data_IF_804263948342
#
_entry.id   IF_804263948342
#
_cell.length_a   1.000
_cell.length_b   1.000
_cell.length_c   1.000
_cell.angle_alpha   90.00
_cell.angle_beta   90.00
_cell.angle_gamma   90.00
#
_symmetry.space_group_name_H-M   'P 1'
#
loop_
_entity.id
_entity.type
_entity.pdbx_description
1 polymer ?
#
# COMPACT_ATOMS: atom_id res chain seq x y z
N UNK A 1 -16.41 -4.99 -6.75
CA UNK A 1 -14.92 -4.36 -7.34
C UNK A 1 -15.46 -4.46 -8.94
N UNK A 2 -14.77 -3.18 -9.43
CA UNK A 2 -14.92 -2.62 -10.59
C UNK A 2 -13.43 -2.95 -11.29
N UNK A 3 -13.28 -3.75 -12.65
CA UNK A 3 -11.70 -3.76 -13.40
C UNK A 3 -11.79 -2.65 -14.03
N UNK A 4 -10.39 -2.78 -14.05
CA UNK A 4 -9.58 -1.99 -14.85
C UNK A 4 -8.34 -2.26 -15.36
N UNK A 5 -7.58 -1.06 -16.33
CA UNK A 5 -6.48 -1.87 -17.32
C UNK A 5 -5.38 -0.71 -17.01
N UNK A 6 -4.28 -1.06 -17.20
CA UNK A 6 -2.68 -0.17 -16.88
C UNK A 6 -1.65 -1.08 -16.77
N UNK A 7 -0.44 0.00 -16.84
CA UNK A 7 0.73 -0.49 -16.90
C UNK A 7 1.77 0.52 -16.22
N UNK A 8 2.54 -0.20 -15.57
CA UNK A 8 3.92 0.68 -14.92
C UNK A 8 5.42 0.14 -15.22
N UNK A 9 5.94 0.80 -15.18
CA UNK A 9 7.17 0.77 -14.96
C UNK A 9 7.97 0.91 -14.40
N UNK A 10 9.42 0.96 -13.38
CA UNK A 10 10.16 1.65 -12.91
C UNK A 10 11.81 1.07 -13.15
N UNK A 11 12.73 2.28 -13.28
CA UNK A 11 14.06 2.21 -13.13
C UNK A 11 14.35 2.20 -11.45
N UNK A 12 14.64 1.17 -10.78
CA UNK A 12 15.68 0.62 -9.89
C UNK A 12 17.02 0.84 -9.79
N UNK A 13 17.24 1.41 -9.04
CA UNK A 13 18.87 1.88 -9.32
C UNK A 13 19.22 1.72 -7.73
N UNK A 14 20.57 0.99 -7.60
CA UNK A 14 20.94 0.84 -5.94
C UNK A 14 21.98 2.42 -5.31
N UNK A 15 21.87 2.36 -4.43
CA UNK A 15 22.31 3.88 -3.80
C UNK A 15 21.70 4.92 -4.11
N UNK A 16 22.40 5.57 -3.75
CA UNK A 16 21.44 7.43 -3.78
C UNK A 16 21.94 7.57 -4.98
N UNK A 17 20.42 8.29 -6.05
CA UNK A 17 21.02 9.24 -7.52
C UNK A 17 20.51 10.15 -7.45
N UNK A 18 20.94 11.69 -7.86
CA UNK A 18 20.19 12.61 -8.16
C UNK A 18 18.96 12.91 -8.84
N UNK A 19 18.52 11.66 -9.82
CA UNK A 19 17.68 11.47 -10.54
C UNK A 19 16.59 10.44 -9.32
N UNK A 20 16.90 9.54 -8.63
CA UNK A 20 15.74 9.26 -7.94
C UNK A 20 14.67 9.97 -7.48
N UNK A 21 13.18 9.64 -7.49
CA UNK A 21 11.97 10.57 -7.38
C UNK A 21 11.35 10.13 -6.44
N UNK A 22 12.38 9.07 -5.45
CA UNK A 22 11.46 8.22 -4.30
C UNK A 22 12.61 7.42 -3.67
N UNK A 23 12.65 6.69 -2.64
CA UNK A 23 13.77 5.75 -2.17
C UNK A 23 12.61 4.60 -1.29
N UNK A 24 13.29 3.49 -2.06
CA UNK A 24 12.64 2.00 -1.12
C UNK A 24 13.27 1.82 0.08
N UNK A 25 12.39 2.00 1.32
CA UNK A 25 13.14 2.21 2.81
C UNK A 25 12.74 0.67 3.01
N UNK A 26 12.01 -0.29 2.71
CA UNK A 26 11.46 -1.82 3.15
C UNK A 26 10.79 -2.26 2.18
N UNK A 27 10.75 -3.44 2.34
CA UNK A 27 10.19 -4.46 1.62
C UNK A 27 9.26 -5.56 2.57
N UNK A 28 8.48 -5.88 2.34
CA UNK A 28 7.76 -7.35 2.89
C UNK A 28 7.25 -7.77 2.17
N UNK A 29 7.65 -9.32 2.68
CA UNK A 29 6.65 -10.49 1.71
C UNK A 29 5.89 -11.67 2.48
N UNK A 30 4.87 -11.88 2.10
CA UNK A 30 4.25 -12.85 3.24
C UNK A 30 3.49 -13.97 2.42
N UNK A 31 3.39 -14.99 2.80
CA UNK A 31 1.63 -16.18 2.14
C UNK A 31 1.49 -16.33 3.20
N UNK A 32 0.27 -17.09 3.03
CA UNK A 32 -0.61 -17.81 3.98
C UNK A 32 -0.94 -18.85 3.45
N UNK A 33 -1.66 -19.53 4.18
CA UNK A 33 -2.13 -20.98 3.80
C UNK A 33 -3.77 -20.59 3.52
N UNK A 34 -4.49 -20.84 2.08
CA UNK A 34 -5.58 -20.49 1.81
C UNK A 34 -6.03 -21.60 1.27
N UNK A 35 -7.96 -21.82 1.31
CA UNK A 35 -9.03 -22.94 1.46
C UNK A 35 -9.12 -22.16 -0.29
N UNK A 36 -8.77 -21.78 -0.67
CA UNK A 36 -9.67 -21.19 -1.99
C UNK A 36 -8.26 -20.33 -2.85
N UNK A 37 -8.14 -20.76 -3.73
CA UNK A 37 -7.44 -19.51 -5.00
C UNK A 37 -7.42 -17.96 -4.69
N UNK A 38 -8.37 -17.81 -4.49
CA UNK A 38 -8.64 -15.87 -4.29
C UNK A 38 -9.05 -15.67 -3.20
N UNK A 39 -9.18 -16.48 -2.18
CA UNK A 39 -9.21 -16.25 -0.54
C UNK A 39 -8.61 -15.35 0.17
N UNK A 40 -8.59 -14.49 0.83
CA UNK A 40 -8.02 -13.95 2.04
C UNK A 40 -8.40 -14.22 3.25
N UNK A 41 -7.06 -14.86 4.31
CA UNK A 41 -7.96 -15.07 5.41
C UNK A 41 -8.51 -13.72 6.20
N UNK A 42 -10.16 -13.92 7.02
CA UNK A 42 -10.29 -13.30 8.25
C UNK A 42 -9.61 -12.14 8.44
N UNK A 43 -8.27 -12.31 9.03
CA UNK A 43 -7.19 -11.46 9.72
C UNK A 43 -6.36 -10.69 8.68
N UNK A 44 -6.02 -11.08 7.76
CA UNK A 44 -5.26 -11.05 6.31
C UNK A 44 -3.71 -11.12 7.19
N UNK A 45 -3.39 -12.18 7.61
CA UNK A 45 -2.37 -12.70 8.24
C UNK A 45 -1.28 -12.19 7.39
N UNK A 46 -0.91 -12.53 6.48
CA UNK A 46 -0.06 -12.57 4.77
C UNK A 46 0.82 -10.87 4.78
N UNK A 47 -1.04 -10.20 4.93
CA UNK A 47 -0.84 -9.11 4.84
C UNK A 47 -0.20 -8.31 5.76
N UNK A 48 -0.73 -8.75 7.44
CA UNK A 48 -0.06 -8.13 8.34
C UNK A 48 1.12 -8.36 8.57
N UNK A 49 1.80 -9.77 8.11
CA UNK A 49 3.21 -9.89 8.52
C UNK A 49 4.14 -9.08 7.16
N UNK A 50 3.86 -9.35 5.94
CA UNK A 50 4.33 -8.13 5.21
C UNK A 50 4.80 -6.85 5.62
N UNK A 51 3.26 -6.37 6.04
CA UNK A 51 3.74 -4.42 6.46
C UNK A 51 4.21 -4.77 7.43
N UNK A 52 4.97 -5.69 8.59
CA UNK A 52 5.92 -5.52 9.84
C UNK A 52 7.17 -5.93 9.13
N UNK A 53 7.46 -6.89 8.12
CA UNK A 53 8.56 -6.81 7.39
C UNK A 53 8.88 -5.16 7.13
N UNK A 54 8.10 -4.88 6.35
CA UNK A 54 8.68 -3.79 5.24
C UNK A 54 8.66 -2.25 6.47
N UNK A 55 8.33 -2.99 7.42
CA UNK A 55 9.03 -1.41 8.51
C UNK A 55 9.41 -2.14 9.52
N UNK A 56 10.35 -3.10 9.23
CA UNK A 56 11.19 -4.00 9.85
C UNK A 56 12.45 -2.39 10.93
N UNK A 57 12.19 -1.69 12.09
CA UNK A 57 13.32 -0.71 12.32
C UNK A 57 12.41 0.36 12.00
N UNK A 58 11.51 0.84 11.85
CA UNK A 58 10.90 1.87 11.55
C UNK A 58 9.95 1.91 12.37
N UNK A 59 9.64 3.33 12.86
CA UNK A 59 8.36 3.13 13.45
C UNK A 59 7.17 3.28 13.05
N UNK A 60 6.02 2.31 12.90
CA UNK A 60 4.62 2.60 12.29
C UNK A 60 4.19 4.06 12.25
N UNK A 61 4.10 4.82 13.13
CA UNK A 61 4.40 6.72 13.52
C UNK A 61 4.58 7.36 12.82
N UNK A 62 6.03 7.10 11.95
CA UNK A 62 6.77 7.81 10.89
C UNK A 62 5.93 7.53 9.68
N UNK A 63 4.81 6.64 9.20
CA UNK A 63 4.39 6.21 8.00
C UNK A 63 3.10 7.65 8.01
N UNK A 64 2.98 8.16 7.05
CA UNK A 64 2.35 9.43 6.53
C UNK A 64 0.48 8.60 5.98
N UNK A 65 1.16 7.49 4.93
CA UNK A 65 0.00 7.19 4.24
C UNK A 65 0.12 5.88 3.91
N UNK A 66 -0.80 4.98 4.43
CA UNK A 66 -1.32 3.79 3.28
C UNK A 66 -1.88 4.09 2.25
N UNK A 67 -1.28 2.73 1.29
CA UNK A 67 -2.24 2.69 0.32
C UNK A 67 -2.71 1.57 -0.17
N UNK A 68 -3.55 0.82 0.70
CA UNK A 68 -4.42 -0.57 0.93
C UNK A 68 -4.42 -1.28 -0.25
N UNK A 69 -4.27 -2.40 -0.42
CA UNK A 69 -4.93 -3.25 -1.56
C UNK A 69 -6.31 -3.01 -1.73
N UNK A 70 -7.13 -2.54 -1.09
CA UNK A 70 -8.29 -2.30 -1.26
C UNK A 70 -9.17 -2.51 -2.41
N UNK A 71 -9.90 -4.15 -2.93
CA UNK A 71 -10.03 -4.57 -3.93
C UNK A 71 -11.65 -4.00 -3.91
N UNK A 72 -12.18 -3.35 -3.11
CA UNK A 72 -13.63 -3.23 -2.85
C UNK A 72 -14.53 -3.92 -3.12
N UNK A 73 -14.45 -5.18 -2.32
CA UNK A 73 -14.93 -6.60 -1.82
C UNK A 73 -15.14 -6.36 -0.43
N UNK A 74 -16.38 -6.43 0.55
CA UNK A 74 -16.53 -6.45 1.94
C UNK A 74 -15.82 -6.93 2.73
N UNK A 75 -15.52 -8.34 2.89
CA UNK A 75 -14.73 -9.52 3.36
C UNK A 75 -12.90 -8.75 3.25
N UNK A 76 -12.69 -8.37 1.50
CA UNK A 76 -11.21 -8.24 1.86
C UNK A 76 -10.70 -6.97 2.52
N UNK A 77 -11.63 -5.91 2.05
CA UNK A 77 -11.64 -4.77 2.62
C UNK A 77 -11.68 -4.62 3.94
N UNK A 78 -12.31 -5.94 4.87
CA UNK A 78 -12.61 -5.36 5.95
C UNK A 78 -11.03 -6.07 6.63
N UNK A 79 -10.89 -7.67 5.92
CA UNK A 79 -9.83 -8.69 6.55
C UNK A 79 -8.58 -7.18 6.71
N UNK A 80 -8.18 -6.34 5.61
CA UNK A 80 -6.73 -5.80 5.51
C UNK A 80 -7.07 -4.23 6.18
N UNK A 81 -8.37 -3.87 6.87
CA UNK A 81 -8.86 -2.98 7.57
C UNK A 81 -8.27 -3.79 9.16
N UNK A 82 -8.94 -4.56 8.96
CA UNK A 82 -8.03 -5.32 10.98
C UNK A 82 -6.34 -5.31 10.79
N UNK A 83 -6.21 -6.14 9.61
CA UNK A 83 -4.31 -6.43 9.73
C UNK A 83 -3.99 -4.57 9.74
N UNK A 84 -4.65 -3.65 9.11
CA UNK A 84 -4.05 -2.43 9.26
C UNK A 84 -4.12 -1.91 10.85
N UNK A 85 -5.10 -2.17 11.59
CA UNK A 85 -5.45 -1.47 13.12
C UNK A 85 -4.64 -2.42 13.90
N UNK A 86 -4.08 -3.50 13.69
CA UNK A 86 -3.37 -4.31 14.32
C UNK A 86 -1.58 -4.20 14.44
N UNK A 87 -0.80 -3.42 12.91
CA UNK A 87 -0.05 -2.95 12.55
C UNK A 87 0.33 -1.85 13.21
N UNK A 88 -0.91 -0.59 13.02
CA UNK A 88 -0.90 0.96 13.52
C UNK A 88 -1.45 1.04 14.83
N UNK A 89 -2.57 -0.02 15.25
CA UNK A 89 -2.96 0.52 16.51
C UNK A 89 -4.24 1.61 16.50
N UNK A 90 -4.59 2.44 17.20
CA UNK A 90 -6.11 3.20 16.78
C UNK A 90 -5.79 4.20 15.83
N UNK A 91 -4.31 4.95 16.07
CA UNK A 91 -3.95 5.99 15.19
C UNK A 91 -3.21 5.53 13.53
N UNK A 92 -4.27 4.85 12.84
CA UNK A 92 -4.54 4.64 11.53
C UNK A 92 -3.94 5.94 10.67
N UNK A 93 -2.09 5.38 9.90
CA UNK A 93 -2.49 6.40 9.07
C UNK A 93 -3.21 7.03 7.85
N UNK A 94 -3.14 8.43 7.16
CA UNK A 94 -4.14 8.70 6.19
C UNK A 94 -4.43 7.61 5.12
N UNK A 95 -5.42 7.14 4.72
CA UNK A 95 -5.67 6.19 3.55
C UNK A 95 -6.35 6.66 2.19
N UNK A 96 -5.83 6.16 1.57
CA UNK A 96 -6.01 6.22 0.02
C UNK A 96 -5.84 5.42 -0.70
N UNK A 97 -6.74 5.87 -1.83
CA UNK A 97 -6.45 4.63 -3.32
C UNK A 97 -6.71 5.06 -4.67
N UNK A 98 -6.38 4.98 -5.41
CA UNK A 98 -6.54 5.51 -7.20
C UNK A 98 -8.01 4.26 -7.49
N UNK A 99 -8.14 3.26 -6.74
CA UNK A 99 -8.71 1.66 -7.50
C UNK A 99 -10.59 2.78 -7.84
N UNK A 100 -10.74 3.85 -7.39
CA UNK A 100 -11.70 4.32 -7.21
C UNK A 100 -12.24 4.96 -8.66
N UNK A 101 -11.27 5.30 -9.38
CA UNK A 101 -10.90 6.12 -10.52
C UNK A 101 -10.58 5.10 -11.49
N UNK A 102 -9.58 4.76 -11.33
CA UNK A 102 -9.48 3.49 -12.27
C UNK A 102 -9.21 1.72 -12.58
N UNK A 103 -10.13 1.52 -11.39
CA UNK A 103 -10.74 0.39 -10.90
C UNK A 103 -9.61 -0.81 -10.60
N UNK A 104 -9.70 -1.76 -10.10
CA UNK A 104 -8.98 -2.65 -9.91
C UNK A 104 -7.99 -3.43 -11.01
N UNK A 105 -6.77 -3.05 -11.58
CA UNK A 105 -5.92 -3.28 -12.65
C UNK A 105 -4.78 -4.63 -12.73
N UNK A 106 -5.79 -5.25 -11.16
CA UNK A 106 -4.69 -6.72 -11.10
C UNK A 106 -3.29 -6.88 -11.39
N UNK A 107 -2.68 -7.45 -11.65
CA UNK A 107 -0.91 -7.17 -11.73
C UNK A 107 -0.35 -6.25 -12.16
N UNK A 108 -0.94 -4.80 -11.95
CA UNK A 108 -0.69 -3.84 -12.56
C UNK A 108 -0.83 -2.83 -10.97
N UNK A 109 -1.78 -3.53 -9.97
CA UNK A 109 -2.56 -2.74 -9.32
C UNK A 109 -1.45 -2.24 -8.11
N UNK A 110 -0.37 -2.57 -8.06
CA UNK A 110 0.80 -2.21 -6.87
C UNK A 110 1.59 -1.18 -7.42
N UNK A 111 2.12 -1.82 -8.77
CA UNK A 111 2.91 -0.77 -9.10
C UNK A 111 2.24 0.48 -9.80
N UNK A 112 0.70 0.85 -10.04
CA UNK A 112 0.03 2.40 -10.13
C UNK A 112 -0.02 2.94 -9.12
N UNK A 113 -0.23 1.92 -7.66
CA UNK A 113 -0.13 2.52 -6.76
C UNK A 113 1.37 3.14 -6.37
N UNK A 114 2.18 2.11 -6.61
CA UNK A 114 3.73 2.73 -6.14
C UNK A 114 3.79 3.91 -7.14
N UNK A 115 3.33 3.83 -8.35
CA UNK A 115 3.28 5.06 -8.89
C UNK A 115 2.82 6.32 -8.36
N UNK A 116 1.11 6.61 -7.92
CA UNK A 116 0.45 7.67 -7.01
C UNK A 116 1.38 7.74 -5.98
N UNK A 117 2.01 6.93 -5.28
CA UNK A 117 2.99 7.43 -4.25
C UNK A 117 3.91 8.33 -4.19
N UNK A 118 4.97 7.72 -5.55
CA UNK A 118 5.51 8.69 -6.03
C UNK A 118 5.16 10.28 -6.16
N UNK A 119 4.23 10.34 -6.87
CA UNK A 119 3.80 11.61 -7.42
C UNK A 119 3.23 12.21 -5.76
N UNK A 120 2.46 11.78 -4.79
CA UNK A 120 2.33 12.44 -4.00
C UNK A 120 3.42 13.04 -3.03
N UNK A 121 4.73 11.71 -2.86
CA UNK A 121 5.53 12.52 -2.20
C UNK A 121 6.61 13.52 -2.90
N UNK A 122 6.66 13.39 -4.51
CA UNK A 122 6.74 14.76 -5.39
C UNK A 122 6.45 15.94 -5.31
N UNK A 123 4.87 15.43 -5.46
CA UNK A 123 4.09 17.15 -5.30
C UNK A 123 3.91 17.45 -4.00
N UNK A 124 3.86 16.62 -3.44
CA UNK A 124 3.06 17.40 -1.48
C UNK A 124 1.57 16.99 -1.73
N UNK A 125 0.87 16.58 -2.24
CA UNK A 125 -0.45 16.42 -2.77
C UNK A 125 -1.17 15.32 -2.05
N UNK A 126 -1.77 15.23 -1.06
CA UNK A 126 -2.46 14.02 -0.91
C UNK A 126 -3.80 13.90 -1.58
N UNK A 127 -3.76 12.32 -2.41
CA UNK A 127 -5.01 12.02 -3.15
C UNK A 127 -6.41 12.00 -2.67
N UNK A 128 -6.70 12.79 -2.38
CA UNK A 128 -8.47 12.58 -1.54
C UNK A 128 -9.36 11.34 -2.07
N UNK A 129 -9.89 10.69 -1.18
CA UNK A 129 -10.82 9.49 -1.77
C UNK A 129 -12.08 10.31 -1.49
N UNK A 130 -13.19 10.61 -1.89
CA UNK A 130 -14.82 10.95 -1.66
C UNK A 130 -15.19 10.53 -0.49
N UNK A 131 -15.03 9.37 -0.09
CA UNK A 131 -16.44 8.53 1.15
C UNK A 131 -14.94 8.22 2.62
N UNK A 132 -13.52 9.02 1.96
CA UNK A 132 -12.22 9.01 3.33
C UNK A 132 -12.16 10.78 3.58
N UNK A 133 -12.84 10.98 4.20
CA UNK A 133 -12.47 12.53 4.28
C UNK A 133 -11.32 12.41 5.18
N UNK A 134 -10.31 13.11 4.82
CA UNK A 134 -8.72 13.13 5.75
C UNK A 134 -8.14 13.62 4.61
N UNK A 135 -7.28 14.99 5.71
CA UNK A 135 -6.28 16.05 4.79
C UNK A 135 -5.22 15.55 5.74
N UNK A 136 -3.85 15.59 5.22
CA UNK A 136 -2.59 15.32 5.98
C UNK A 136 -2.42 16.65 6.50
N UNK A 137 -2.16 16.85 7.83
CA UNK A 137 -1.72 17.63 8.91
C UNK A 137 0.11 17.99 8.66
N UNK A 138 0.67 17.12 8.15
CA UNK A 138 2.06 17.52 7.98
C UNK A 138 2.37 17.25 6.41
N UNK A 139 3.73 17.23 5.96
CA UNK A 139 4.46 17.44 4.74
C UNK A 139 3.70 14.96 4.84
N UNK A 140 3.76 14.94 3.19
CA UNK A 140 4.11 13.76 3.13
C UNK A 140 5.65 13.25 2.78
N UNK A 141 6.00 12.10 3.72
CA UNK A 141 7.70 12.02 3.89
C UNK A 141 7.08 9.81 3.61
N UNK A 142 6.45 9.31 4.23
CA UNK A 142 6.31 7.74 4.27
C UNK A 142 5.00 7.42 3.39
N UNK A 143 5.36 6.37 2.52
CA UNK A 143 4.10 5.87 2.10
C UNK A 143 3.99 4.87 1.69
N UNK A 144 3.51 3.67 2.54
CA UNK A 144 3.18 1.99 2.99
C UNK A 144 2.18 2.33 1.60
N UNK A 145 2.75 0.76 0.82
CA UNK A 145 1.79 0.32 -0.27
C UNK A 145 1.50 -1.03 -0.04
N UNK A 146 0.36 -1.40 0.03
CA UNK A 146 0.20 -3.12 0.07
C UNK A 146 -0.23 -3.77 -1.55
N UNK A 147 -0.27 -4.70 -1.67
CA UNK A 147 -1.00 -5.51 -2.80
C UNK A 147 -0.91 -6.91 -2.37
N UNK A 148 -2.33 -7.79 -2.54
CA UNK A 148 -2.24 -9.29 -2.63
C UNK A 148 -2.25 -9.42 -3.57
N UNK A 149 -1.77 -10.70 -4.23
CA UNK A 149 -1.91 -11.53 -5.02
C UNK A 149 -3.15 -12.78 -4.84
N UNK A 150 -3.73 -13.65 -6.02
CA UNK A 150 -4.23 -14.88 -5.63
C UNK A 150 -3.08 -15.87 -4.86
N UNK A 151 -3.23 -17.05 -4.87
CA UNK A 151 -2.68 -17.80 -3.43
C UNK A 151 -1.87 -17.44 -2.11
N UNK A 152 -2.65 -16.56 -1.37
CA UNK A 152 -2.32 -16.22 -0.43
C UNK A 152 -1.56 -15.39 -0.37
N UNK A 153 -0.88 -14.40 -1.36
CA UNK A 153 0.73 -13.39 -1.16
C UNK A 153 0.15 -12.36 -1.01
N UNK A 154 0.84 -11.63 -0.14
CA UNK A 154 0.89 -10.22 0.23
C UNK A 154 2.02 -9.60 -0.11
N UNK A 155 2.53 -8.35 -0.41
CA UNK A 155 3.24 -7.54 -0.77
C UNK A 155 3.46 -5.82 -0.01
N UNK A 156 3.85 -5.67 0.93
CA UNK A 156 3.93 -4.33 1.59
C UNK A 156 5.48 -3.52 0.89
N UNK A 157 5.38 -2.40 0.36
CA UNK A 157 6.86 -1.86 -0.10
C UNK A 157 6.41 -0.31 1.11
N UNK A 158 7.68 0.33 1.43
CA UNK A 158 7.58 1.10 2.22
C UNK A 158 8.24 2.47 1.19
N UNK A 159 7.97 3.71 0.43
CA UNK A 159 8.42 4.36 -0.16
C UNK A 159 8.48 5.77 0.52
N UNK A 160 10.01 6.76 0.80
CA UNK A 160 9.97 7.56 1.31
C UNK A 160 10.44 8.94 0.38
N UNK A 161 9.95 10.39 0.67
CA UNK A 161 10.54 11.14 -0.20
C UNK A 161 12.39 11.13 0.02
N UNK A 162 12.97 11.89 -0.76
CA UNK A 162 14.24 11.49 -1.29
C UNK A 162 15.22 12.46 -0.09
#
# INVERSE_FOLDING_TARGET
MVLGEGAAVFALEKGSSPRALATIRGIGYASEPITHPVAISADAEALRRSMQQALEGIDPKEVDVVIPHATGTLKGDQAEYLALAEVFGTELPLLTTNKWKIGHTFAASGALAMEMAVLMLQQQHFLLVPYLPATPERPLRNILINATGFGGNAVSVLISEK
#
